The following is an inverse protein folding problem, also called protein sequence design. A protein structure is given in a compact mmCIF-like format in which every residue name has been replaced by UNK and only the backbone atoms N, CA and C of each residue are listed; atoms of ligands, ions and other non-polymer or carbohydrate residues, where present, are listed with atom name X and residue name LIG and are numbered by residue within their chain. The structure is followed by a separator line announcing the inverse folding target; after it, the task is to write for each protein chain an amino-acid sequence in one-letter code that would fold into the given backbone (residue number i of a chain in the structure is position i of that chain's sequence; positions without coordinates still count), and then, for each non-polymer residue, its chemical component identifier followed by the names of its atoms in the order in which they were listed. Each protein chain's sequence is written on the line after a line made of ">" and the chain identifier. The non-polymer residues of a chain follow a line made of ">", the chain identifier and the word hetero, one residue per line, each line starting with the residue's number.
data_IF_425144548323
#
_entry.id   IF_425144548323
#
_cell.length_a   1.000
_cell.length_b   1.000
_cell.length_c   1.000
_cell.angle_alpha   90.00
_cell.angle_beta   90.00
_cell.angle_gamma   90.00
#
_symmetry.space_group_name_H-M   'P 1'
#
loop_
_entity.id
_entity.type
_entity.pdbx_description
1 polymer ?
#
# COMPACT_ATOMS: atom_id res chain seq x y z
N UNK A 1 -22.27 -20.54 18.49
CA UNK A 1 -20.59 -20.54 17.61
C UNK A 1 -20.36 -19.34 17.52
N UNK A 2 -21.75 -18.53 17.07
CA UNK A 2 -21.21 -16.75 16.35
C UNK A 2 -20.95 -15.75 17.35
N UNK A 3 -21.15 -16.38 18.65
CA UNK A 3 -20.84 -15.12 19.88
C UNK A 3 -19.68 -14.70 20.29
N UNK A 4 -18.66 -16.01 19.95
CA UNK A 4 -17.33 -15.97 20.90
C UNK A 4 -16.42 -15.34 19.78
N UNK A 5 -16.44 -15.32 18.52
CA UNK A 5 -15.27 -14.56 17.77
C UNK A 5 -15.50 -13.20 17.51
N UNK A 6 -17.25 -12.78 18.00
CA UNK A 6 -17.25 -11.38 17.92
C UNK A 6 -17.05 -10.62 18.62
N UNK A 7 -17.17 -11.00 20.16
CA UNK A 7 -16.53 -10.82 21.55
C UNK A 7 -14.82 -10.63 21.38
N UNK A 8 -14.25 -11.56 20.83
CA UNK A 8 -12.80 -11.23 20.96
C UNK A 8 -12.12 -10.84 20.21
N UNK A 9 -13.17 -9.98 18.72
CA UNK A 9 -12.57 -8.74 17.59
C UNK A 9 -13.14 -7.38 18.53
N UNK A 10 -13.99 -7.63 19.01
CA UNK A 10 -14.46 -6.38 20.01
C UNK A 10 -13.87 -6.01 21.04
N UNK A 11 -12.86 -7.25 22.21
CA UNK A 11 -12.33 -6.85 23.00
C UNK A 11 -10.59 -6.43 22.20
N UNK A 12 -10.34 -7.05 21.16
CA UNK A 12 -8.77 -6.70 20.79
C UNK A 12 -8.89 -5.31 19.66
N UNK A 13 -10.42 -4.90 18.79
CA UNK A 13 -10.31 -4.14 18.28
C UNK A 13 -9.84 -2.75 18.73
N UNK A 14 -9.01 -2.22 18.75
CA UNK A 14 -8.56 -0.72 18.68
C UNK A 14 -9.51 0.58 18.05
N UNK A 15 -10.02 0.74 19.32
CA UNK A 15 -11.09 1.59 18.69
C UNK A 15 -11.06 2.64 17.52
N UNK A 16 -11.59 3.09 16.22
CA UNK A 16 -10.82 3.77 15.38
C UNK A 16 -10.45 5.32 16.43
N UNK A 17 -10.92 5.69 17.19
CA UNK A 17 -10.42 6.91 18.09
C UNK A 17 -9.58 6.61 18.43
N UNK A 18 -8.62 5.60 18.73
CA UNK A 18 -7.55 5.50 19.36
C UNK A 18 -6.70 4.99 18.47
N UNK A 19 -6.56 4.98 17.09
CA UNK A 19 -6.14 5.25 15.57
C UNK A 19 -5.86 6.42 15.34
N UNK A 20 -6.78 6.89 15.49
CA UNK A 20 -7.05 8.34 14.43
C UNK A 20 -5.91 9.43 15.90
N UNK A 21 -6.38 9.22 17.13
CA UNK A 21 -6.11 10.28 17.82
C UNK A 21 -4.32 9.76 17.80
N UNK A 22 -3.71 8.43 17.54
CA UNK A 22 -2.04 8.08 17.75
C UNK A 22 -2.05 8.89 16.29
N UNK A 23 -2.55 8.56 15.68
CA UNK A 23 -2.10 9.01 14.63
C UNK A 23 -1.91 10.79 13.92
N UNK A 24 -2.64 11.38 15.05
CA UNK A 24 -3.17 12.95 15.30
C UNK A 24 -2.17 13.36 15.95
N UNK A 25 -1.35 12.80 17.48
CA UNK A 25 -0.41 13.14 17.66
C UNK A 25 0.32 12.81 17.08
N UNK A 26 1.20 11.64 16.47
CA UNK A 26 1.85 11.45 15.82
C UNK A 26 2.63 12.42 14.42
N UNK A 27 1.90 12.64 14.06
CA UNK A 27 1.53 14.17 12.84
C UNK A 27 1.46 14.65 13.53
N UNK A 28 1.55 15.21 14.43
CA UNK A 28 1.29 16.68 14.89
C UNK A 28 0.91 17.46 14.43
N UNK A 29 -0.31 17.35 14.02
CA UNK A 29 -1.79 17.79 13.51
C UNK A 29 -2.23 19.07 14.63
N UNK A 30 -1.75 20.57 14.16
CA UNK A 30 -2.65 21.16 15.00
C UNK A 30 -3.96 20.87 15.70
N UNK A 31 -4.70 21.13 16.88
CA UNK A 31 -5.65 21.05 17.21
C UNK A 31 -6.09 22.48 16.90
N UNK A 32 -6.51 23.06 15.98
CA UNK A 32 -6.80 24.05 15.30
C UNK A 32 -8.41 23.58 15.02
N UNK A 33 -8.80 23.55 15.70
CA UNK A 33 -11.19 23.62 15.78
C UNK A 33 -11.37 24.18 14.43
N UNK A 34 -10.34 24.35 13.00
CA UNK A 34 -11.07 24.78 11.90
C UNK A 34 -10.40 23.72 10.86
N UNK A 35 -9.57 23.04 11.02
CA UNK A 35 -9.09 21.30 10.14
C UNK A 35 -9.76 20.73 10.73
N UNK A 36 -10.97 20.56 10.65
CA UNK A 36 -11.54 18.61 11.06
C UNK A 36 -11.34 17.83 9.34
N UNK A 37 -10.09 17.54 9.60
CA UNK A 37 -9.87 16.27 8.92
C UNK A 37 -10.68 15.26 9.42
N UNK A 38 -11.79 15.20 8.47
CA UNK A 38 -12.81 14.40 8.11
C UNK A 38 -12.57 13.22 8.75
N UNK A 39 -13.51 12.31 9.44
CA UNK A 39 -13.33 10.81 9.75
C UNK A 39 -12.65 9.47 8.76
N UNK A 40 -13.90 10.56 7.32
CA UNK A 40 -14.04 9.56 5.72
C UNK A 40 -12.93 10.61 5.33
N UNK A 41 -11.94 11.37 5.73
CA UNK A 41 -10.35 11.55 4.73
C UNK A 41 -9.30 10.64 5.60
N UNK A 42 -9.15 10.27 7.08
CA UNK A 42 -8.85 8.91 7.63
C UNK A 42 -8.90 7.73 7.49
N UNK A 43 -10.46 7.37 7.14
CA UNK A 43 -10.90 6.51 6.63
C UNK A 43 -10.04 5.97 5.42
N UNK A 44 -10.26 6.87 4.18
CA UNK A 44 -9.62 6.74 2.73
C UNK A 44 -7.86 6.80 3.10
N UNK A 45 -7.73 7.32 3.77
CA UNK A 45 -5.89 7.64 3.86
C UNK A 45 -5.78 6.11 4.36
N UNK A 46 -6.69 5.28 5.15
CA UNK A 46 -6.03 3.87 6.43
C UNK A 46 -6.95 3.27 5.50
N UNK A 47 -7.44 3.16 4.14
CA UNK A 47 -7.57 2.16 3.01
C UNK A 47 -7.46 2.21 2.10
N UNK A 48 -6.63 3.47 1.41
CA UNK A 48 -5.16 3.38 0.58
C UNK A 48 -3.96 3.13 1.30
N UNK A 49 -3.88 3.25 2.78
CA UNK A 49 -2.70 2.10 2.92
C UNK A 49 -2.38 1.04 3.08
N UNK A 50 -3.87 0.56 3.96
CA UNK A 50 -4.30 -0.81 4.69
C UNK A 50 -3.97 -1.61 3.17
N UNK A 51 -5.18 -1.48 2.26
CA UNK A 51 -6.00 -2.32 1.46
C UNK A 51 -5.85 -2.08 -0.11
N UNK A 52 -5.17 -0.93 -0.54
CA UNK A 52 -4.38 -1.17 -2.16
C UNK A 52 -3.56 -1.70 -2.50
N UNK A 53 -2.50 -1.83 -1.25
CA UNK A 53 -1.23 -2.66 -1.13
C UNK A 53 -1.30 -3.95 -1.60
N UNK A 54 -2.59 -4.97 -1.12
CA UNK A 54 -3.01 -5.84 -1.59
C UNK A 54 -3.62 -6.05 -2.63
N UNK A 55 -4.50 -5.23 -3.23
CA UNK A 55 -5.16 -5.44 -4.52
C UNK A 55 -4.35 -5.02 -5.33
N UNK A 56 -3.37 -4.12 -5.10
CA UNK A 56 -1.89 -3.82 -6.52
C UNK A 56 -1.44 -5.18 -6.72
N UNK A 57 -1.16 -5.94 -5.50
CA UNK A 57 -0.11 -6.86 -5.90
C UNK A 57 -0.76 -7.75 -6.26
N UNK A 58 -2.20 -7.57 -5.89
CA UNK A 58 -3.11 -9.05 -6.26
C UNK A 58 -3.49 -8.85 -8.13
N UNK A 59 -3.32 -8.02 -8.48
CA UNK A 59 -3.48 -7.26 -9.63
C UNK A 59 -2.15 -7.29 -10.74
N UNK A 60 -1.25 -6.80 -10.20
CA UNK A 60 -0.17 -6.05 -10.88
C UNK A 60 1.09 -7.16 -10.77
N UNK A 61 1.43 -7.98 -9.65
CA UNK A 61 1.57 -9.38 -9.33
C UNK A 61 1.03 -10.73 -9.30
N UNK A 62 0.74 -10.59 -8.73
CA UNK A 62 -0.08 -12.11 -8.97
C UNK A 62 -1.15 -13.03 -10.09
N UNK A 63 -1.68 -12.05 -11.01
CA UNK A 63 -2.26 -12.28 -12.20
C UNK A 63 -1.24 -12.66 -12.98
N UNK A 64 -0.18 -11.28 -13.28
CA UNK A 64 0.53 -10.97 -14.46
C UNK A 64 1.59 -12.09 -14.52
N UNK A 65 2.06 -12.34 -12.94
CA UNK A 65 2.95 -13.63 -13.02
C UNK A 65 2.60 -14.84 -13.06
N UNK A 66 1.39 -15.64 -13.17
CA UNK A 66 0.66 -16.19 -13.91
C UNK A 66 0.58 -16.29 -14.88
N UNK A 67 0.75 -15.71 -15.96
CA UNK A 67 0.70 -15.17 -17.20
C UNK A 67 1.96 -15.39 -17.80
N UNK A 68 2.43 -14.85 -17.27
CA UNK A 68 4.27 -14.76 -17.57
C UNK A 68 5.28 -15.66 -17.14
N UNK A 69 4.85 -15.86 -16.16
CA UNK A 69 6.34 -16.46 -15.24
C UNK A 69 7.16 -17.07 -15.70
N UNK A 70 7.25 -18.14 -16.94
CA UNK A 70 8.12 -18.77 -17.80
C UNK A 70 8.46 -17.73 -18.77
N UNK A 71 8.34 -16.43 -18.56
CA UNK A 71 9.15 -15.16 -19.38
C UNK A 71 9.16 -14.07 -18.29
N UNK A 72 10.60 -14.44 -17.49
CA UNK A 72 10.77 -13.31 -16.40
C UNK A 72 10.99 -11.68 -16.98
N UNK A 73 11.67 -11.50 -18.49
CA UNK A 73 11.66 -10.03 -18.78
C UNK A 73 10.38 -9.56 -19.36
N UNK A 74 9.17 -10.71 -19.78
CA UNK A 74 8.41 -9.59 -20.00
C UNK A 74 6.89 -9.64 -18.76
N UNK A 75 7.35 -10.53 -17.74
CA UNK A 75 6.30 -10.30 -16.31
C UNK A 75 7.06 -8.79 -15.81
N UNK A 76 8.22 -9.00 -16.06
CA UNK A 76 8.75 -7.53 -15.27
C UNK A 76 8.60 -6.50 -16.11
N UNK A 77 8.82 -6.17 -17.12
CA UNK A 77 7.85 -4.57 -17.94
C UNK A 77 7.01 -4.74 -18.16
N UNK A 78 5.66 -5.69 -17.81
CA UNK A 78 4.48 -6.09 -17.86
C UNK A 78 3.95 -5.20 -16.66
N UNK A 79 4.43 -5.59 -15.23
CA UNK A 79 4.48 -5.20 -14.01
C UNK A 79 5.05 -3.19 -13.84
N UNK A 80 6.06 -3.52 -14.84
CA UNK A 80 6.19 -1.66 -15.04
C UNK A 80 5.13 -0.86 -15.42
N UNK A 81 5.26 -1.14 -16.64
CA UNK A 81 3.78 -0.55 -17.62
C UNK A 81 2.42 -0.72 -17.14
N UNK A 82 1.85 -1.94 -16.20
CA UNK A 82 0.91 -1.52 -15.97
C UNK A 82 0.75 -0.15 -14.27
N UNK A 83 1.85 -0.37 -13.54
CA UNK A 83 2.19 0.62 -12.52
C UNK A 83 2.40 1.90 -12.92
N UNK A 84 3.05 1.69 -14.09
CA UNK A 84 2.95 3.41 -14.66
C UNK A 84 1.35 3.98 -15.18
N UNK A 85 1.26 3.26 -16.51
CA UNK A 85 -0.27 3.82 -16.50
C UNK A 85 -1.18 3.81 -15.70
N UNK A 86 -1.33 3.71 -14.38
CA UNK A 86 -2.36 3.71 -13.31
C UNK A 86 -2.16 4.92 -12.18
N UNK A 87 -0.51 5.10 -12.64
CA UNK A 87 -0.09 6.70 -12.06
C UNK A 87 -0.19 7.80 -12.85
N UNK A 88 -0.38 7.35 -14.08
CA UNK A 88 -0.48 9.29 -15.43
C UNK A 88 -1.73 9.68 -14.32
N UNK A 89 -1.42 10.88 -13.85
CA UNK A 89 -2.48 11.25 -13.42
C UNK A 89 -2.46 12.60 -13.90
N UNK A 90 -2.11 13.42 -15.08
CA UNK A 90 -1.72 14.10 -15.83
C UNK A 90 -0.75 15.28 -15.69
N UNK A 91 -0.03 14.54 -14.16
CA UNK A 91 1.04 15.85 -14.13
C UNK A 91 2.20 15.66 -14.46
N UNK A 92 2.22 14.94 -15.95
CA UNK A 92 3.56 14.77 -17.07
C UNK A 92 3.83 13.53 -17.19
N UNK A 93 4.50 12.72 -17.90
CA UNK A 93 5.12 11.56 -18.29
C UNK A 93 5.75 11.26 -17.46
N UNK A 94 7.14 12.27 -17.06
CA UNK A 94 8.46 11.83 -15.91
C UNK A 94 7.96 11.79 -15.05
N UNK A 95 6.88 12.09 -14.20
CA UNK A 95 7.04 12.22 -12.60
C UNK A 95 5.74 10.65 -12.71
N UNK A 96 4.71 10.32 -13.36
CA UNK A 96 4.38 8.35 -13.36
C UNK A 96 5.29 8.15 -13.54
N UNK A 97 6.31 8.36 -14.65
CA UNK A 97 7.76 6.95 -14.66
C UNK A 97 8.36 6.92 -13.37
N UNK A 98 8.67 7.89 -12.63
CA UNK A 98 8.97 7.32 -11.32
C UNK A 98 8.52 6.42 -10.52
N UNK A 99 7.06 6.45 -10.26
CA UNK A 99 6.28 5.64 -9.26
C UNK A 99 6.54 4.05 -10.28
N UNK A 100 6.28 3.95 -12.01
CA UNK A 100 6.48 3.02 -13.14
C UNK A 100 6.91 2.46 -12.47
N UNK A 101 8.66 3.08 -12.57
CA UNK A 101 9.70 2.13 -12.68
C UNK A 101 10.55 1.75 -11.32
N UNK A 102 10.23 2.20 -10.44
CA UNK A 102 10.78 2.25 -8.94
C UNK A 102 9.59 1.09 -8.33
N UNK A 103 8.54 1.33 -8.23
CA UNK A 103 7.12 0.26 -7.76
C UNK A 103 7.24 -0.47 -9.10
N UNK A 104 6.92 -0.87 -10.09
CA UNK A 104 6.77 -2.00 -10.88
C UNK A 104 7.97 -2.57 -10.70
N UNK A 105 9.12 -2.03 -10.88
CA UNK A 105 10.40 -3.31 -10.77
C UNK A 105 10.57 -3.80 -9.48
N UNK A 106 10.37 -2.95 -8.23
CA UNK A 106 10.39 -3.27 -7.18
C UNK A 106 9.61 -4.45 -6.43
N UNK A 107 8.24 -4.15 -6.74
CA UNK A 107 7.60 -5.29 -6.53
C UNK A 107 7.42 -6.20 -7.20
N UNK A 108 7.86 -6.34 -8.59
CA UNK A 108 8.32 -7.55 -9.31
C UNK A 108 9.29 -8.35 -9.18
N UNK A 109 10.47 -7.73 -8.91
CA UNK A 109 11.73 -8.45 -8.38
C UNK A 109 11.34 -9.53 -6.64
N UNK A 110 10.86 -8.60 -5.99
CA UNK A 110 10.31 -9.00 -4.74
C UNK A 110 9.50 -10.50 -4.84
N UNK A 111 8.49 -10.08 -5.90
CA UNK A 111 7.38 -11.42 -5.62
C UNK A 111 8.09 -12.57 -6.44
N UNK A 112 9.07 -12.21 -7.31
CA UNK A 112 9.87 -13.31 -7.98
C UNK A 112 10.68 -13.80 -6.78
N UNK A 113 11.50 -13.17 -6.29
CA UNK A 113 12.35 -13.84 -5.57
C UNK A 113 11.72 -14.49 -4.26
N UNK A 114 10.34 -14.00 -3.64
CA UNK A 114 9.51 -14.47 -2.69
C UNK A 114 9.38 -15.69 -3.38
N UNK A 115 8.91 -16.15 -4.16
CA UNK A 115 8.27 -17.12 -5.02
C UNK A 115 9.60 -17.96 -5.14
N UNK A 116 10.45 -18.03 -5.35
CA UNK A 116 12.04 -18.69 -5.51
C UNK A 116 12.46 -19.22 -4.09
N UNK A 117 12.17 -18.18 -3.28
CA UNK A 117 12.60 -18.73 -1.70
C UNK A 117 11.14 -20.07 -1.19
N UNK A 118 10.49 -20.30 -2.22
CA UNK A 118 9.20 -20.53 -1.47
C UNK A 118 8.23 -20.13 -0.52
N UNK A 119 8.89 -18.68 -0.54
CA UNK A 119 7.44 -17.90 0.52
C UNK A 119 6.34 -17.23 -0.08
N UNK A 120 5.29 -17.39 1.10
CA UNK A 120 4.17 -17.07 0.32
C UNK A 120 4.12 -15.57 -0.26
N UNK A 121 4.67 -15.22 -1.92
CA UNK A 121 5.01 -14.20 -2.36
C UNK A 121 4.26 -13.03 -2.35
N UNK A 122 2.76 -13.24 -2.52
CA UNK A 122 1.93 -12.48 -2.61
C UNK A 122 1.79 -11.69 -1.14
N UNK A 123 1.47 -12.18 -0.12
CA UNK A 123 1.80 -11.71 1.18
C UNK A 123 3.34 -11.26 1.36
N UNK A 124 4.46 -11.24 1.67
CA UNK A 124 5.53 -11.08 1.30
C UNK A 124 5.60 -9.82 0.36
N UNK A 125 5.37 -9.30 -0.67
CA UNK A 125 4.86 -8.31 -1.53
C UNK A 125 4.10 -7.59 -1.24
N UNK A 126 3.05 -7.48 -0.90
CA UNK A 126 1.80 -6.95 -0.47
C UNK A 126 2.20 -6.17 1.18
N UNK A 127 2.61 -6.78 2.02
CA UNK A 127 3.27 -6.33 3.42
C UNK A 127 4.16 -5.37 3.20
N UNK A 128 5.55 -5.63 1.87
CA UNK A 128 6.59 -5.03 2.10
C UNK A 128 6.21 -3.45 1.01
N UNK A 129 5.23 -3.76 0.30
CA UNK A 129 4.58 -2.22 -0.55
C UNK A 129 3.93 -1.41 0.36
N UNK A 130 2.83 -2.17 1.65
CA UNK A 130 2.56 -1.67 2.57
C UNK A 130 3.64 -0.42 3.59
N UNK A 131 4.19 -1.51 3.82
CA UNK A 131 5.55 -0.88 4.65
C UNK A 131 6.46 0.36 3.67
N UNK A 132 6.16 0.26 2.51
CA UNK A 132 6.88 1.01 1.31
C UNK A 132 6.35 2.52 1.40
N UNK A 133 4.88 2.45 1.63
CA UNK A 133 4.08 3.50 1.40
C UNK A 133 3.39 4.27 2.67
N UNK A 134 3.85 3.46 4.08
CA UNK A 134 4.01 3.96 5.29
C UNK A 134 5.25 4.65 5.60
N UNK A 135 6.20 4.10 5.10
CA UNK A 135 7.66 4.74 5.01
C UNK A 135 7.58 5.89 4.18
N UNK A 136 6.67 6.32 2.86
CA UNK A 136 6.50 7.31 2.59
C UNK A 136 5.65 8.67 2.84
N UNK A 137 5.02 8.32 3.26
CA UNK A 137 3.86 8.92 4.10
C UNK A 137 4.30 9.67 5.17
N UNK A 138 5.15 8.61 6.40
CA UNK A 138 5.69 8.94 7.27
C UNK A 138 7.02 9.95 7.14
N UNK A 139 7.21 10.34 6.12
CA UNK A 139 8.72 11.30 5.82
C UNK A 139 8.04 12.32 5.21
N UNK A 140 7.24 11.91 4.09
CA UNK A 140 6.65 13.47 3.72
C UNK A 140 6.41 14.27 5.16
N UNK A 141 5.62 13.66 6.26
CA UNK A 141 5.07 14.28 7.37
C UNK A 141 6.08 14.80 7.79
N UNK A 142 7.19 14.17 7.83
CA UNK A 142 8.53 14.17 9.05
C UNK A 142 8.91 15.58 8.47
N UNK A 143 9.35 15.72 7.21
CA UNK A 143 10.37 16.78 6.17
C UNK A 143 9.17 17.70 5.60
N UNK A 144 8.47 17.72 5.50
CA UNK A 144 7.27 19.03 5.21
C UNK A 144 6.78 20.22 5.70
N UNK A 145 7.72 20.29 6.53
CA UNK A 145 7.96 21.64 7.25
C UNK A 145 9.04 22.59 6.56
#
# INVERSE_FOLDING_TARGET
>A
MKNAATKLLAEHSIPLAVITNLISTTLNIPDDSSSNISHGMIFVLLSGLLIAPFIETFVFQHIIYKAFYKKPSVYFISSILLFYTIHIDGRGFFIALLPGLLGGANFSLCYFRANRMKLNAFMTTSLSHLLCNSLIIISACLFWR
#
